data_IF_239092807710
#
_entry.id   IF_239092807710
#
_cell.length_a   1.000
_cell.length_b   1.000
_cell.length_c   1.000
_cell.angle_alpha   90.00
_cell.angle_beta   90.00
_cell.angle_gamma   90.00
#
_symmetry.space_group_name_H-M   'P 1'
#
loop_
_entity.id
_entity.type
_entity.pdbx_description
1 polymer ?
#
# COMPACT_ATOMS: atom_id res chain seq x y z
N UNK A 1 35.14 10.28 -7.62
CA UNK A 1 34.95 10.27 -6.26
C UNK A 1 32.93 10.70 -6.45
N UNK A 2 32.38 11.09 -6.93
CA UNK A 2 31.03 11.51 -7.07
C UNK A 2 29.69 10.37 -8.11
N UNK A 3 30.75 9.11 -8.13
CA UNK A 3 30.12 8.02 -8.72
C UNK A 3 29.16 7.00 -8.11
N UNK A 4 29.66 7.20 -6.29
CA UNK A 4 29.15 6.05 -5.26
C UNK A 4 27.80 6.99 -4.62
N UNK A 5 27.56 8.30 -4.73
CA UNK A 5 26.76 8.66 -4.09
C UNK A 5 24.68 8.26 -4.49
N UNK A 6 24.85 8.09 -5.62
CA UNK A 6 23.55 7.68 -6.03
C UNK A 6 23.45 5.89 -6.02
N UNK A 7 23.73 5.62 -4.99
CA UNK A 7 23.26 3.93 -5.68
C UNK A 7 22.75 3.27 -4.04
N UNK A 8 21.63 3.59 -4.23
CA UNK A 8 20.88 3.59 -3.10
C UNK A 8 20.44 2.03 -2.30
N UNK A 9 21.21 1.11 -3.12
CA UNK A 9 21.02 -0.17 -2.58
C UNK A 9 22.32 -0.50 -1.96
N UNK A 10 23.13 0.40 -2.42
CA UNK A 10 24.56 0.65 -1.52
C UNK A 10 24.64 1.02 -0.33
N UNK A 11 24.05 2.31 -0.38
CA UNK A 11 24.02 3.20 1.04
C UNK A 11 22.64 2.22 1.82
N UNK A 12 21.87 1.45 1.74
CA UNK A 12 21.08 0.58 2.68
C UNK A 12 22.30 -0.38 2.75
N UNK A 13 23.02 -1.45 2.62
CA UNK A 13 23.77 -2.14 2.54
C UNK A 13 24.66 -2.02 3.76
N UNK A 14 25.49 -0.31 3.54
CA UNK A 14 26.21 0.57 4.41
C UNK A 14 25.55 0.80 5.60
N UNK A 15 24.14 1.36 5.76
CA UNK A 15 23.76 1.40 6.62
C UNK A 15 23.28 0.29 7.67
N UNK A 16 22.77 -0.52 7.17
CA UNK A 16 22.32 -2.00 7.55
C UNK A 16 23.37 -2.95 8.77
N UNK A 17 24.65 -2.58 7.40
CA UNK A 17 25.79 -2.86 8.51
C UNK A 17 26.36 -2.23 9.35
N UNK A 18 26.55 -0.52 9.39
CA UNK A 18 26.24 -0.24 10.45
C UNK A 18 25.77 -0.15 11.49
N UNK A 19 23.99 -0.83 11.52
CA UNK A 19 23.28 -0.85 12.30
C UNK A 19 23.35 -2.39 12.87
N UNK A 20 23.68 -3.29 12.39
CA UNK A 20 24.29 -4.31 13.16
C UNK A 20 25.81 -4.47 14.02
N UNK A 21 26.44 -3.94 13.29
CA UNK A 21 27.90 -3.81 14.54
C UNK A 21 28.49 -2.82 14.51
N UNK A 22 28.21 -1.82 14.52
CA UNK A 22 28.24 -0.39 15.52
C UNK A 22 28.01 -0.59 16.91
N UNK A 23 28.51 -0.25 17.80
CA UNK A 23 28.39 0.07 19.67
C UNK A 23 27.77 1.08 19.51
N UNK A 24 27.56 2.20 18.37
CA UNK A 24 26.52 3.75 18.51
C UNK A 24 25.39 3.35 18.69
N UNK A 25 24.46 3.78 19.83
CA UNK A 25 23.08 4.44 19.92
C UNK A 25 22.48 4.43 18.79
N UNK A 26 23.22 5.32 17.50
CA UNK A 26 22.32 5.98 17.03
C UNK A 26 23.15 5.58 15.77
N UNK A 27 22.43 5.57 14.31
CA UNK A 27 23.26 5.48 12.61
C UNK A 27 22.69 6.64 11.87
N UNK A 28 23.28 7.81 11.53
CA UNK A 28 22.92 8.67 10.46
C UNK A 28 22.81 8.25 9.42
N UNK A 29 21.62 8.65 8.73
CA UNK A 29 21.13 8.13 7.37
C UNK A 29 21.06 9.36 6.43
N UNK A 30 22.39 10.45 6.78
CA UNK A 30 22.64 10.82 5.39
C UNK A 30 22.69 10.63 4.04
N UNK A 31 23.58 9.79 4.15
CA UNK A 31 24.17 8.95 3.30
C UNK A 31 23.43 8.13 2.38
N UNK A 32 22.22 7.76 3.04
CA UNK A 32 20.91 6.99 2.10
C UNK A 32 19.82 7.70 1.31
N UNK A 33 20.07 9.07 2.51
CA UNK A 33 18.97 10.12 1.76
C UNK A 33 19.59 11.16 0.20
N UNK A 34 21.15 11.59 0.62
CA UNK A 34 21.30 11.53 -0.45
C UNK A 34 21.37 10.93 -1.49
N UNK A 35 21.27 9.75 -1.40
CA UNK A 35 21.31 8.85 -2.58
C UNK A 35 19.50 8.73 -3.05
N UNK A 36 18.96 9.22 -2.46
CA UNK A 36 17.25 9.50 -3.20
C UNK A 36 17.44 10.61 -3.72
N UNK A 37 18.53 11.64 -3.67
CA UNK A 37 18.20 12.74 -4.52
C UNK A 37 17.80 14.17 -3.22
N UNK A 38 17.32 13.77 -2.61
CA UNK A 38 16.88 14.41 -1.42
C UNK A 38 17.79 15.51 -0.44
N UNK A 39 18.07 16.79 -0.61
CA UNK A 39 18.79 17.61 0.09
C UNK A 39 18.37 17.73 1.35
N UNK A 40 19.01 18.67 1.95
CA UNK A 40 18.27 19.42 3.48
C UNK A 40 17.56 19.92 3.35
N UNK A 41 16.83 20.75 2.44
CA UNK A 41 15.65 21.33 2.44
C UNK A 41 14.56 20.65 1.77
N UNK A 42 14.54 19.26 1.44
CA UNK A 42 13.43 18.35 0.60
C UNK A 42 13.16 17.58 2.42
N UNK A 43 14.19 17.36 3.18
CA UNK A 43 14.14 16.85 4.57
C UNK A 43 13.25 17.17 5.66
N UNK A 44 12.79 17.75 5.04
CA UNK A 44 11.56 19.15 6.23
C UNK A 44 10.22 18.89 4.76
N UNK A 45 10.06 18.01 3.67
CA UNK A 45 9.11 18.60 3.04
C UNK A 45 8.27 16.82 3.77
N UNK A 46 7.05 16.67 3.81
CA UNK A 46 6.37 15.48 4.46
C UNK A 46 6.07 14.60 3.30
N UNK A 47 7.08 13.89 3.09
CA UNK A 47 6.93 12.55 2.10
C UNK A 47 6.01 11.49 2.71
N UNK A 48 5.43 11.04 1.58
CA UNK A 48 4.44 9.86 2.57
C UNK A 48 5.37 8.60 2.17
N UNK A 49 5.23 7.83 3.22
CA UNK A 49 6.12 6.61 3.48
C UNK A 49 5.24 5.71 2.32
N UNK A 50 4.47 5.89 2.04
CA UNK A 50 4.19 5.19 1.04
C UNK A 50 4.94 5.23 -0.51
N UNK A 51 5.12 6.45 -0.58
CA UNK A 51 6.19 7.27 -1.54
C UNK A 51 7.63 6.87 -1.71
N UNK A 52 8.02 7.02 -0.31
CA UNK A 52 9.49 5.92 -0.07
C UNK A 52 9.48 4.82 -0.24
N UNK A 53 8.83 4.06 0.50
CA UNK A 53 8.92 2.71 0.03
C UNK A 53 8.65 2.08 -1.28
N UNK A 54 7.86 2.71 -2.25
CA UNK A 54 8.24 2.64 -3.60
C UNK A 54 9.24 2.74 -4.28
N UNK A 55 10.04 4.29 -3.85
CA UNK A 55 11.37 4.54 -4.65
C UNK A 55 12.52 3.54 -4.10
N UNK A 56 12.45 2.82 -3.05
CA UNK A 56 13.36 2.59 -2.29
C UNK A 56 12.98 0.74 -3.06
N UNK A 57 11.99 -0.07 -3.10
CA UNK A 57 11.62 -1.23 -3.64
C UNK A 57 11.76 -1.15 -5.01
N UNK A 58 11.66 0.02 -5.70
CA UNK A 58 11.98 0.21 -7.05
C UNK A 58 13.44 0.25 -7.15
N UNK A 59 14.39 0.49 -6.75
CA UNK A 59 15.25 0.96 -6.34
C UNK A 59 15.95 -0.27 -6.46
N UNK A 60 15.81 -0.95 -5.42
CA UNK A 60 16.69 -2.78 -4.54
C UNK A 60 15.77 -3.40 -5.83
N UNK A 61 14.34 -3.67 -6.48
CA UNK A 61 13.94 -4.25 -7.78
C UNK A 61 14.92 -4.62 -9.41
N UNK A 62 15.35 -3.09 -9.63
CA UNK A 62 16.36 -2.71 -10.57
C UNK A 62 17.80 -3.47 -10.37
N UNK A 63 18.31 -3.31 -9.26
CA UNK A 63 19.24 -4.05 -8.52
C UNK A 63 19.54 -5.34 -9.12
N UNK A 64 18.43 -5.95 -8.29
CA UNK A 64 18.06 -7.55 -8.01
C UNK A 64 17.84 -8.20 -9.26
N UNK A 65 17.20 -7.79 -9.99
CA UNK A 65 17.12 -7.82 -11.69
C UNK A 65 18.47 -8.31 -12.05
N UNK A 66 19.04 -7.15 -12.46
CA UNK A 66 20.63 -6.91 -12.86
C UNK A 66 21.83 -8.46 -12.38
N UNK A 67 20.86 -8.41 -11.32
CA UNK A 67 22.26 -9.65 -10.17
C UNK A 67 21.52 -10.89 -10.54
N UNK A 68 20.23 -11.02 -11.41
CA UNK A 68 20.00 -12.51 -11.51
C UNK A 68 19.39 -13.13 -10.78
N UNK A 69 18.81 -11.99 -9.33
CA UNK A 69 18.59 -12.73 -8.47
C UNK A 69 16.78 -12.78 -8.35
N UNK A 70 16.24 -13.60 -8.30
CA UNK A 70 15.09 -13.75 -7.84
C UNK A 70 14.30 -12.48 -6.77
N UNK A 71 13.00 -11.99 -7.73
CA UNK A 71 12.52 -10.84 -6.91
C UNK A 71 11.72 -11.05 -5.82
N UNK A 72 12.42 -10.73 -4.89
CA UNK A 72 12.19 -10.82 -3.45
C UNK A 72 11.13 -9.57 -2.51
N UNK A 73 11.38 -8.69 -3.23
CA UNK A 73 10.61 -7.40 -2.85
C UNK A 73 9.35 -8.04 -3.52
N UNK A 74 8.76 -8.38 -4.71
CA UNK A 74 7.52 -8.73 -5.21
C UNK A 74 7.29 -9.89 -4.47
N UNK A 75 7.79 -10.92 -3.85
CA UNK A 75 7.62 -12.32 -3.38
C UNK A 75 7.57 -12.16 -1.79
N UNK A 76 7.78 -10.83 -1.47
CA UNK A 76 7.56 -10.28 0.22
C UNK A 76 6.56 -9.70 0.13
N UNK A 77 5.81 -8.73 -0.42
CA UNK A 77 5.33 -7.41 -0.50
C UNK A 77 3.89 -7.11 -1.59
N UNK A 78 4.13 -7.99 -2.56
CA UNK A 78 2.72 -7.94 -3.62
C UNK A 78 1.97 -8.94 -3.55
N UNK A 79 0.69 -8.38 -3.75
CA UNK A 79 -0.10 -9.58 -3.59
C UNK A 79 -1.38 -9.06 -4.65
N UNK A 80 -2.27 -9.58 -5.21
CA UNK A 80 -3.43 -9.29 -6.04
C UNK A 80 -4.90 -8.71 -4.94
N UNK A 81 -5.33 -8.02 -5.74
CA UNK A 81 -6.41 -7.84 -5.33
C UNK A 81 -7.78 -7.18 -6.83
N UNK A 82 -9.00 -7.69 -7.01
CA UNK A 82 -9.92 -7.56 -7.44
C UNK A 82 -10.68 -6.44 -7.54
N UNK A 83 -11.13 -6.13 -8.58
CA UNK A 83 -11.95 -4.62 -8.67
C UNK A 83 -13.25 -5.13 -9.41
N UNK A 84 -14.17 -5.27 -8.88
CA UNK A 84 -15.40 -6.14 -9.61
C UNK A 84 -16.62 -4.48 -9.64
N UNK A 85 -17.21 -4.90 -10.36
CA UNK A 85 -18.29 -4.34 -11.21
C UNK A 85 -19.27 -4.47 -11.58
N UNK A 86 -20.23 -4.88 -10.57
CA UNK A 86 -21.66 -5.65 -10.98
C UNK A 86 -22.99 -4.96 -11.61
N UNK A 87 -23.39 -4.70 -12.99
CA UNK A 87 -24.91 -4.37 -13.27
C UNK A 87 -25.64 -4.70 -12.31
N UNK A 88 -26.61 -3.59 -11.44
CA UNK A 88 -28.00 -3.49 -11.37
C UNK A 88 -28.77 -4.63 -12.19
N UNK A 89 -28.83 -4.25 -13.36
CA UNK A 89 -29.72 -4.33 -14.41
C UNK A 89 -29.41 -5.84 -14.96
N UNK A 90 -28.44 -5.85 -15.90
CA UNK A 90 -28.43 -7.07 -16.05
C UNK A 90 -27.51 -8.28 -15.32
N UNK A 91 -26.77 -7.93 -14.10
CA UNK A 91 -26.03 -8.95 -13.42
C UNK A 91 -24.65 -9.13 -13.82
N UNK A 92 -24.23 -8.90 -14.25
CA UNK A 92 -22.92 -9.15 -15.32
C UNK A 92 -21.98 -8.35 -14.36
N UNK A 93 -21.00 -9.12 -14.21
CA UNK A 93 -19.53 -8.83 -13.59
C UNK A 93 -18.25 -8.36 -14.32
N UNK A 94 -17.84 -7.25 -14.30
CA UNK A 94 -16.80 -6.77 -14.55
C UNK A 94 -15.32 -6.93 -13.65
N UNK A 95 -14.47 -7.79 -13.88
CA UNK A 95 -13.22 -7.72 -12.89
C UNK A 95 -12.07 -6.95 -13.41
N UNK A 96 -11.25 -6.64 -12.69
CA UNK A 96 -9.92 -6.40 -13.28
C UNK A 96 -9.03 -6.21 -11.53
N UNK A 97 -8.20 -7.19 -12.37
CA UNK A 97 -7.24 -7.54 -11.45
C UNK A 97 -6.36 -6.59 -11.20
N UNK A 98 -5.61 -5.82 -10.43
CA UNK A 98 -4.56 -4.76 -9.74
C UNK A 98 -3.75 -5.39 -8.46
N UNK A 99 -2.58 -5.09 -8.61
CA UNK A 99 -1.54 -5.57 -8.04
C UNK A 99 -1.22 -4.70 -6.57
N UNK A 100 -0.99 -5.05 -5.29
CA UNK A 100 -0.75 -4.20 -4.36
C UNK A 100 0.59 -4.35 -3.32
N UNK A 101 1.13 -3.33 -3.08
CA UNK A 101 2.10 -3.66 -2.28
C UNK A 101 1.91 -3.22 -0.88
N UNK A 102 0.62 -2.05 -0.32
CA UNK A 102 0.11 -1.83 0.65
C UNK A 102 -1.04 -1.58 0.62
N UNK A 103 -2.11 -1.13 1.86
CA UNK A 103 -3.43 -1.31 1.88
C UNK A 103 -3.83 -0.09 2.53
N UNK A 104 -4.66 1.00 2.11
CA UNK A 104 -4.41 2.15 2.46
C UNK A 104 -5.95 2.17 3.49
N UNK A 105 -5.96 2.08 4.61
CA UNK A 105 -7.18 1.81 5.23
C UNK A 105 -7.78 3.14 5.88
N UNK A 106 -9.28 3.00 6.08
CA UNK A 106 -9.47 4.42 6.68
C UNK A 106 -9.68 4.61 7.87
N UNK A 107 -9.73 5.31 8.71
CA UNK A 107 -9.77 4.93 10.30
C UNK A 107 -10.80 6.02 11.02
N UNK A 108 -11.07 6.90 10.26
CA UNK A 108 -12.38 7.80 10.78
C UNK A 108 -13.61 6.83 10.55
N UNK A 109 -14.25 7.07 11.83
CA UNK A 109 -14.88 5.92 11.81
C UNK A 109 -15.03 4.65 12.24
N UNK A 110 -14.17 4.11 12.10
CA UNK A 110 -13.45 2.61 12.21
C UNK A 110 -13.21 2.74 14.08
N UNK A 111 -13.48 1.29 14.73
CA UNK A 111 -12.79 1.32 16.02
C UNK A 111 -11.80 0.37 16.37
N UNK A 112 -11.66 -0.76 15.33
CA UNK A 112 -10.82 -1.41 15.05
C UNK A 112 -10.53 -2.01 13.43
N UNK A 113 -8.81 -2.26 13.68
CA UNK A 113 -8.65 -2.50 12.51
C UNK A 113 -9.36 -3.57 11.56
N UNK A 114 -10.16 -4.52 12.05
CA UNK A 114 -11.12 -5.26 11.00
C UNK A 114 -12.29 -4.52 10.79
N UNK A 115 -12.60 -3.38 11.49
CA UNK A 115 -13.99 -2.48 11.21
C UNK A 115 -13.10 -1.84 9.83
N UNK A 116 -11.85 -1.27 9.71
CA UNK A 116 -11.51 -0.52 8.39
C UNK A 116 -10.84 -1.28 7.28
N UNK A 117 -11.02 -3.13 7.55
CA UNK A 117 -10.89 -3.65 6.21
C UNK A 117 -12.01 -3.97 5.60
N UNK A 118 -12.91 -4.31 6.57
CA UNK A 118 -14.56 -4.33 6.18
C UNK A 118 -15.43 -3.36 5.62
N UNK A 119 -15.05 -1.92 5.94
CA UNK A 119 -15.16 -0.85 5.12
C UNK A 119 -14.43 -0.66 3.72
N UNK A 120 -12.86 -1.37 3.66
CA UNK A 120 -12.41 -1.43 2.53
C UNK A 120 -12.86 -2.36 1.81
N UNK A 121 -13.34 -3.11 2.04
CA UNK A 121 -14.29 -4.21 0.87
C UNK A 121 -15.81 -3.82 0.84
N UNK A 122 -16.27 -2.98 1.25
CA UNK A 122 -17.30 -2.60 1.34
C UNK A 122 -18.30 -1.97 0.29
N UNK A 123 -19.15 -3.17 -0.69
CA UNK A 123 -19.75 -2.24 -1.85
C UNK A 123 -20.03 -1.03 -1.89
N UNK A 124 -19.58 -0.16 -2.43
CA UNK A 124 -20.19 0.94 -3.41
C UNK A 124 -21.44 1.18 -4.46
N UNK A 125 -22.29 1.86 -4.11
CA UNK A 125 -23.40 2.43 -6.20
C UNK A 125 -22.86 3.28 -6.29
N UNK A 126 -22.54 2.83 -7.84
CA UNK A 126 -22.26 3.67 -8.54
C UNK A 126 -23.35 4.00 -9.75
N UNK A 127 -23.73 5.26 -9.75
CA UNK A 127 -25.17 5.84 -10.32
C UNK A 127 -24.75 5.79 -11.81
N UNK A 128 -25.95 5.45 -13.12
CA UNK A 128 -25.62 5.72 -14.26
C UNK A 128 -24.74 5.50 -15.03
N UNK A 129 -23.56 3.95 -14.64
CA UNK A 129 -22.63 3.75 -15.65
C UNK A 129 -23.28 2.94 -16.55
N UNK A 130 -22.35 3.44 -17.92
CA UNK A 130 -22.57 2.60 -19.43
C UNK A 130 -22.41 1.24 -19.20
N UNK A 131 -23.37 0.60 -19.68
CA UNK A 131 -23.70 -1.13 -19.42
C UNK A 131 -23.57 -1.79 -20.98
N UNK A 132 -22.57 -2.23 -21.08
CA UNK A 132 -22.60 -2.67 -22.82
C UNK A 132 -23.49 -4.03 -22.91
N UNK A 133 -23.97 -4.63 -21.96
CA UNK A 133 -24.73 -5.60 -22.04
C UNK A 133 -25.96 -5.09 -22.45
N UNK A 134 -26.46 -4.11 -21.26
CA UNK A 134 -27.58 -3.49 -21.50
C UNK A 134 -28.08 -2.20 -22.52
N UNK A 135 -27.06 -1.57 -23.04
CA UNK A 135 -26.72 -0.69 -24.16
C UNK A 135 -27.83 1.25 -23.44
N UNK A 136 -27.58 0.82 -21.98
CA UNK A 136 -28.03 1.85 -21.55
C UNK A 136 -27.81 2.18 -19.82
N UNK A 137 -27.20 3.37 -19.52
CA UNK A 137 -26.87 3.58 -18.13
C UNK A 137 -27.92 2.47 -17.03
N UNK A 138 -27.24 2.41 -16.24
CA UNK A 138 -27.47 1.40 -15.22
C UNK A 138 -26.65 1.58 -13.71
N UNK A 139 -27.06 1.58 -12.77
CA UNK A 139 -26.74 1.71 -11.81
C UNK A 139 -25.63 0.28 -11.59
N UNK A 140 -24.44 0.33 -10.74
CA UNK A 140 -23.67 -1.28 -10.72
C UNK A 140 -23.44 -0.33 -9.09
N UNK A 141 -22.60 -1.96 -8.54
CA UNK A 141 -22.16 -2.07 -6.95
C UNK A 141 -20.77 -2.45 -7.90
N UNK A 142 -19.94 -1.42 -6.62
CA UNK A 142 -18.57 -1.58 -7.21
C UNK A 142 -17.59 -2.01 -5.40
N UNK A 143 -16.99 -3.05 -6.14
CA UNK A 143 -16.09 -3.47 -4.21
C UNK A 143 -15.09 -4.10 -4.85
N UNK A 144 -14.05 -4.46 -3.75
CA UNK A 144 -13.00 -5.04 -3.55
C UNK A 144 -13.00 -6.41 -3.36
N UNK A 145 -12.28 -6.99 -3.72
CA UNK A 145 -12.12 -8.87 -3.43
C UNK A 145 -10.15 -8.67 -3.58
N UNK A 146 -10.02 -9.05 -1.82
CA UNK A 146 -8.57 -9.86 -2.20
C UNK A 146 -8.54 -11.02 -2.86
N UNK A 147 -7.27 -11.03 -3.92
CA UNK A 147 -7.39 -12.43 -4.40
C UNK A 147 -5.83 -13.59 -3.34
N UNK A 148 -5.30 -12.66 -2.52
CA UNK A 148 -4.47 -13.45 -1.40
C UNK A 148 -3.89 -12.21 -0.32
N UNK A 149 -2.72 -12.50 0.42
CA UNK A 149 -1.98 -11.19 1.26
C UNK A 149 -0.66 -11.66 1.01
N UNK A 150 0.31 -10.71 0.94
CA UNK A 150 1.72 -10.90 1.18
C UNK A 150 2.07 -11.56 2.31
N UNK A 151 3.73 -12.59 2.39
CA UNK A 151 3.95 -12.27 3.49
C UNK A 151 4.34 -11.31 4.49
N UNK A 152 4.73 -9.81 3.66
CA UNK A 152 4.90 -8.90 4.77
C UNK A 152 3.51 -7.94 4.31
N UNK A 153 2.86 -7.42 4.59
CA UNK A 153 1.68 -6.63 4.89
C UNK A 153 1.61 -5.38 5.48
N UNK A 154 1.76 -4.51 4.55
CA UNK A 154 1.83 -2.93 4.54
C UNK A 154 0.62 -2.01 4.60
N UNK A 155 0.35 -1.81 6.09
CA UNK A 155 -1.19 -1.25 6.33
C UNK A 155 -0.96 0.50 6.17
N UNK A 156 -0.78 0.84 5.84
CA UNK A 156 -1.30 2.68 5.96
C UNK A 156 -2.66 3.17 6.62
N UNK A 157 -2.34 3.45 7.49
CA UNK A 157 -3.54 4.10 8.25
C UNK A 157 -4.08 5.39 7.51
N UNK A 158 -4.62 5.96 7.09
CA UNK A 158 -5.03 7.28 6.60
C UNK A 158 -5.69 8.10 7.42
N UNK A 159 -4.54 8.84 8.56
CA UNK A 159 -5.02 9.51 9.45
C UNK A 159 -5.07 10.77 8.87
N UNK A 160 -4.69 11.48 7.96
CA UNK A 160 -4.97 12.54 7.49
C UNK A 160 -6.26 12.27 6.14
N UNK A 161 -7.26 13.56 6.41
CA UNK A 161 -7.96 13.38 5.67
C UNK A 161 -8.53 14.74 5.13
N UNK A 162 -9.53 14.75 3.94
CA UNK A 162 -9.63 16.13 3.58
C UNK A 162 -11.35 16.78 4.09
N UNK A 163 -11.79 17.95 5.10
CA UNK A 163 -12.26 18.44 5.39
C UNK A 163 -12.90 19.12 4.69
N UNK A 164 -13.89 18.82 3.97
CA UNK A 164 -14.90 19.91 2.66
C UNK A 164 -15.74 20.86 3.31
N UNK A 165 -15.63 21.17 4.81
CA UNK A 165 -16.82 22.78 5.57
C UNK A 165 -15.41 23.34 5.47
N UNK A 166 -13.90 22.84 5.94
CA UNK A 166 -12.91 23.73 5.97
C UNK A 166 -11.84 23.85 4.79
N UNK A 167 -11.96 23.00 4.11
CA UNK A 167 -11.40 23.06 2.64
C UNK A 167 -9.90 22.73 3.39
N UNK A 168 -9.89 21.99 4.54
CA UNK A 168 -8.70 21.91 4.63
C UNK A 168 -8.05 20.70 5.42
N UNK A 169 -6.75 19.92 5.06
CA UNK A 169 -5.98 18.77 5.81
C UNK A 169 -6.27 18.90 6.98
N UNK A 170 -6.88 17.46 7.63
CA UNK A 170 -7.17 17.33 9.52
C UNK A 170 -6.77 15.88 9.37
N UNK A 171 -5.92 15.89 10.43
CA UNK A 171 -5.21 14.77 11.27
C UNK A 171 -6.96 14.47 11.74
N UNK A 172 -6.64 13.12 11.69
CA UNK A 172 -7.87 12.52 11.99
C UNK A 172 -6.89 11.49 13.60
N UNK A 173 -7.76 12.11 14.71
CA UNK A 173 -7.13 11.47 16.21
C UNK A 173 -8.18 10.47 16.40
N UNK A 174 -8.95 9.79 15.96
CA UNK A 174 -9.71 8.76 16.81
C UNK A 174 -8.55 7.96 16.94
N UNK A 175 -9.44 7.15 17.68
CA UNK A 175 -8.83 5.53 18.79
C UNK A 175 -8.84 4.36 17.83
N UNK A 176 -7.88 3.66 17.02
CA UNK A 176 -8.03 2.64 16.23
C UNK A 176 -7.48 1.43 17.10
N UNK A 177 -8.18 0.42 17.49
CA UNK A 177 -7.18 -0.73 18.10
C UNK A 177 -7.06 -1.73 17.26
N UNK A 178 -5.33 -1.92 17.25
CA UNK A 178 -4.86 -3.19 16.38
C UNK A 178 -4.45 -4.13 16.88
N UNK A 179 -5.08 -5.18 16.74
CA UNK A 179 -4.48 -6.65 17.13
C UNK A 179 -2.86 -7.17 16.88
N UNK A 180 -2.69 -7.80 18.34
CA UNK A 180 -1.67 -8.31 17.40
C UNK A 180 -1.27 -9.67 16.58
N UNK A 181 -2.57 -10.50 16.49
CA UNK A 181 -2.97 -11.22 15.57
C UNK A 181 -3.89 -10.90 15.06
N UNK A 182 -3.75 -10.67 13.71
CA UNK A 182 -5.33 -10.40 12.77
C UNK A 182 -5.39 -11.65 12.07
N UNK A 183 -6.47 -11.84 11.79
CA UNK A 183 -7.17 -12.96 11.59
C UNK A 183 -7.70 -12.54 9.44
N UNK A 184 -6.61 -12.48 8.32
CA UNK A 184 -7.39 -12.16 7.06
C UNK A 184 -7.70 -13.08 6.68
N UNK A 185 -8.27 -14.19 6.81
CA UNK A 185 -8.78 -15.42 6.39
C UNK A 185 -10.36 -14.88 5.77
N UNK A 186 -11.13 -13.90 6.70
CA UNK A 186 -12.61 -13.43 6.38
C UNK A 186 -12.20 -13.02 5.18
N UNK A 187 -11.26 -11.87 4.62
CA UNK A 187 -11.44 -10.70 3.25
C UNK A 187 -11.04 -12.12 2.29
N UNK A 188 -10.51 -13.23 2.31
CA UNK A 188 -10.18 -14.20 1.02
C UNK A 188 -11.36 -14.96 0.70
N UNK A 189 -11.43 -14.76 -0.74
CA UNK A 189 -12.68 -15.55 -1.36
C UNK A 189 -12.48 -17.25 -0.74
N UNK A 190 -13.92 -17.73 -0.66
CA UNK A 190 -14.05 -18.80 -0.21
C UNK A 190 -13.15 -19.82 -1.24
N UNK A 191 -12.05 -20.72 -0.56
CA UNK A 191 -11.90 -21.65 -1.13
C UNK A 191 -10.15 -21.61 -0.96
N UNK A 192 -9.94 -20.77 -0.51
CA UNK A 192 -8.54 -20.87 0.24
C UNK A 192 -7.83 -21.15 1.39
N UNK A 193 -8.78 -22.31 1.54
CA UNK A 193 -8.27 -23.07 3.07
C UNK A 193 -6.96 -23.54 2.94
N UNK A 194 -6.15 -23.18 3.62
CA UNK A 194 -4.43 -24.17 3.61
C UNK A 194 -4.18 -25.57 2.92
N UNK A 195 -3.69 -25.37 1.97
CA UNK A 195 -2.14 -26.34 1.78
C UNK A 195 -1.13 -26.45 2.25
#
# INVERSE_FOLDING_TARGET
>A
AAATERHIPYQLQALFARLQNSACAAVDTLALTSSFGWDQSDSFVQHDVQELNRVLFQAIERYTQKAGTASFITDLYEDTMVDCIKCTGCQEVRKRSDKFQDIALMVRGCKTLEDSFDHFVLPEVLEGIDCDTCKAKQDAQKYLSFSGFPPLLTLQLRRFDFDPQTWQRVKVHDALRVPLVLDVAKWLPEGHGSG
#
